data_IF_080439514624
#
_entry.id   IF_080439514624
#
_cell.length_a   1.000
_cell.length_b   1.000
_cell.length_c   1.000
_cell.angle_alpha   90.00
_cell.angle_beta   90.00
_cell.angle_gamma   90.00
#
_symmetry.space_group_name_H-M   'P 1'
#
loop_
_entity.id
_entity.type
_entity.pdbx_description
1 polymer ?
#
# COMPACT_ATOMS: atom_id res chain seq x y z
N UNK A 1 3.36 5.04 7.38
CA UNK A 1 4.57 3.86 7.50
C UNK A 1 4.03 3.29 5.69
N UNK A 2 5.39 3.17 4.90
CA UNK A 2 4.84 2.24 3.76
C UNK A 2 5.37 0.38 4.24
N UNK A 3 4.32 -0.03 3.74
CA UNK A 3 4.99 -1.84 3.79
C UNK A 3 5.93 -2.48 3.67
N UNK A 4 6.71 -1.84 2.46
CA UNK A 4 7.84 -2.16 2.40
C UNK A 4 8.88 -2.02 3.33
N UNK A 5 9.24 -0.73 3.81
CA UNK A 5 10.06 -0.23 4.87
C UNK A 5 9.74 -1.20 6.19
N UNK A 6 8.55 -1.05 6.35
CA UNK A 6 7.94 -1.91 7.88
C UNK A 6 8.54 -3.47 7.97
N UNK A 7 8.17 -4.22 6.26
CA UNK A 7 8.67 -4.90 6.29
C UNK A 7 10.43 -5.59 6.28
N UNK A 8 11.29 -4.93 5.79
CA UNK A 8 12.74 -4.53 5.88
C UNK A 8 13.01 -4.53 6.77
N UNK A 9 12.70 -3.04 8.21
CA UNK A 9 12.60 -2.66 9.64
C UNK A 9 12.72 -3.88 10.45
N UNK A 10 11.44 -4.50 10.61
CA UNK A 10 11.15 -5.59 11.46
C UNK A 10 11.80 -7.01 11.04
N UNK A 11 12.95 -7.27 10.18
CA UNK A 11 13.27 -8.13 9.85
C UNK A 11 12.81 -9.21 9.22
N UNK A 12 11.62 -8.96 8.95
CA UNK A 12 10.66 -9.69 8.64
C UNK A 12 11.05 -10.69 6.96
N UNK A 13 11.34 -9.89 6.09
CA UNK A 13 12.26 -9.85 4.90
C UNK A 13 13.55 -10.17 4.93
N UNK A 14 14.33 -11.45 4.95
CA UNK A 14 16.10 -11.04 5.08
C UNK A 14 16.69 -10.79 3.84
N UNK A 15 17.39 -9.93 3.88
CA UNK A 15 18.44 -9.91 2.65
C UNK A 15 19.27 -11.12 2.02
N UNK A 16 19.45 -12.47 2.45
CA UNK A 16 20.70 -13.37 2.72
C UNK A 16 19.35 -14.53 2.21
N UNK A 17 18.14 -14.64 2.35
CA UNK A 17 17.03 -15.63 2.68
C UNK A 17 16.23 -15.41 1.55
N UNK A 18 15.60 -14.69 1.84
CA UNK A 18 13.92 -13.76 1.00
C UNK A 18 14.42 -13.49 -0.85
N UNK A 19 15.88 -13.14 -1.31
CA UNK A 19 16.40 -12.93 -2.29
C UNK A 19 17.13 -14.03 -3.33
N UNK A 20 16.85 -13.18 -3.85
CA UNK A 20 17.62 -14.20 -5.56
C UNK A 20 18.41 -12.94 -6.57
N UNK A 21 19.72 -13.62 -6.77
CA UNK A 21 20.05 -12.59 -7.71
C UNK A 21 20.19 -13.71 -9.25
N UNK A 22 20.05 -12.76 -10.37
CA UNK A 22 19.84 -13.25 -11.16
C UNK A 22 19.77 -12.22 -12.50
N UNK A 23 20.27 -13.23 -13.71
CA UNK A 23 20.13 -12.27 -14.79
C UNK A 23 20.83 -10.99 -14.31
N UNK A 24 22.10 -10.39 -13.61
CA UNK A 24 22.07 -9.58 -13.18
C UNK A 24 21.01 -8.38 -12.19
N UNK A 25 19.61 -8.80 -11.89
CA UNK A 25 19.27 -8.25 -11.20
C UNK A 25 18.80 -8.66 -9.82
N UNK A 26 18.47 -8.33 -9.09
CA UNK A 26 18.05 -9.30 -7.44
C UNK A 26 16.63 -9.02 -7.39
N UNK A 27 16.05 -10.23 -7.11
CA UNK A 27 14.65 -10.53 -6.89
C UNK A 27 14.18 -10.95 -5.82
N UNK A 28 12.86 -10.76 -5.33
CA UNK A 28 12.21 -11.34 -4.05
C UNK A 28 12.06 -12.93 -4.46
N UNK A 29 12.75 -14.30 -3.93
CA UNK A 29 12.18 -15.81 -4.04
C UNK A 29 10.83 -15.59 -3.70
N UNK A 30 10.50 -17.11 -3.77
CA UNK A 30 8.75 -17.60 -3.72
C UNK A 30 8.70 -17.06 -2.51
N UNK A 31 10.19 -17.09 -1.20
CA UNK A 31 9.79 -17.00 0.34
C UNK A 31 9.24 -15.70 0.70
N UNK A 32 10.34 -14.97 0.02
CA UNK A 32 10.43 -13.45 0.28
C UNK A 32 8.94 -12.54 -0.43
N UNK A 33 8.40 -12.88 -1.13
CA UNK A 33 7.38 -12.83 -1.97
C UNK A 33 5.86 -12.68 -0.93
N UNK A 34 5.90 -14.07 -0.61
CA UNK A 34 4.67 -14.97 0.23
C UNK A 34 4.92 -13.59 1.53
N UNK A 35 6.03 -13.75 2.10
CA UNK A 35 6.08 -12.09 3.54
C UNK A 35 6.07 -11.20 3.35
N UNK A 36 6.18 -10.46 1.75
CA UNK A 36 5.79 -9.22 1.55
C UNK A 36 4.50 -9.27 1.42
N UNK A 37 3.60 -10.26 0.88
CA UNK A 37 2.11 -10.25 0.31
C UNK A 37 1.32 -10.43 1.77
N UNK A 38 1.72 -10.56 2.86
CA UNK A 38 1.47 -10.87 3.70
C UNK A 38 1.31 -10.01 4.75
N UNK A 39 2.19 -9.44 4.34
CA UNK A 39 2.83 -7.76 5.13
C UNK A 39 1.39 -6.84 4.69
N UNK A 40 1.82 -7.11 3.16
CA UNK A 40 0.59 -5.84 2.87
C UNK A 40 -0.28 -6.18 3.04
N UNK A 41 -0.71 -7.37 2.73
CA UNK A 41 -2.40 -7.49 3.02
C UNK A 41 -3.04 -7.70 4.53
N UNK A 42 -2.06 -7.32 5.27
CA UNK A 42 -2.21 -7.07 6.93
C UNK A 42 -2.06 -5.70 6.86
N UNK A 43 -1.39 -4.76 6.41
CA UNK A 43 -1.23 -3.27 6.37
C UNK A 43 -2.53 -2.65 5.51
N UNK A 44 -2.98 -3.40 4.36
CA UNK A 44 -4.22 -2.85 4.20
C UNK A 44 -5.75 -2.82 4.52
N UNK A 45 -5.47 -3.96 5.19
CA UNK A 45 -6.64 -4.01 6.49
C UNK A 45 -6.61 -3.40 7.37
N UNK A 46 -5.43 -2.65 7.80
CA UNK A 46 -5.20 -1.06 8.92
C UNK A 46 -6.08 -0.16 8.71
N UNK A 47 -6.69 0.05 9.64
CA UNK A 47 -7.87 0.95 9.43
C UNK A 47 -7.17 2.79 10.42
N UNK A 48 -6.94 3.44 8.89
CA UNK A 48 -7.03 4.88 9.53
C UNK A 48 -7.85 6.34 9.13
N UNK A 49 -7.90 7.03 9.72
CA UNK A 49 -8.25 8.32 10.11
C UNK A 49 -8.67 8.90 8.93
N UNK A 50 -9.69 9.20 8.23
CA UNK A 50 -9.82 9.78 7.41
C UNK A 50 -10.57 10.87 7.28
N UNK A 51 -10.19 12.46 7.44
CA UNK A 51 -10.79 13.47 7.51
C UNK A 51 -11.76 13.70 6.93
N UNK A 52 -11.21 13.77 5.39
CA UNK A 52 -12.35 14.02 4.37
C UNK A 52 -14.12 12.69 4.63
N UNK A 53 -13.81 11.93 5.10
CA UNK A 53 -15.28 10.65 4.85
C UNK A 53 -15.46 10.72 6.75
N UNK A 54 -15.33 11.85 7.48
CA UNK A 54 -15.98 11.79 8.69
C UNK A 54 -15.69 10.40 9.68
N UNK A 55 -14.36 9.99 9.39
CA UNK A 55 -14.50 8.18 10.00
C UNK A 55 -13.35 7.51 9.74
N UNK A 56 -13.08 6.55 10.29
CA UNK A 56 -12.38 5.38 10.04
C UNK A 56 -12.48 4.56 8.69
N UNK A 57 -11.24 4.33 7.72
CA UNK A 57 -11.45 3.48 6.70
C UNK A 57 -9.86 2.70 6.68
N UNK A 58 -10.01 1.41 6.82
CA UNK A 58 -9.26 0.64 5.67
C UNK A 58 -8.33 1.06 4.81
N UNK A 59 -7.19 0.72 4.77
CA UNK A 59 -6.19 1.49 3.37
C UNK A 59 -7.08 0.44 1.97
N UNK A 60 -7.67 -0.18 2.12
CA UNK A 60 -8.69 -1.03 1.33
C UNK A 60 -9.95 -0.16 0.29
N UNK A 61 -10.91 0.30 1.44
CA UNK A 61 -11.42 0.86 1.09
C UNK A 61 -11.22 2.10 0.76
N UNK A 62 -9.69 3.08 1.41
CA UNK A 62 -9.76 4.09 1.15
C UNK A 62 -8.88 4.08 -0.22
N UNK A 63 -8.34 3.52 -0.57
CA UNK A 63 -7.98 3.05 -2.26
C UNK A 63 -9.30 3.15 -3.23
N UNK A 64 -10.21 2.29 -3.03
CA UNK A 64 -11.45 2.59 -3.55
C UNK A 64 -12.28 3.75 -3.81
N UNK A 65 -12.19 4.58 -2.47
CA UNK A 65 -12.89 5.96 -2.14
C UNK A 65 -12.26 7.06 -3.10
N UNK A 66 -10.53 6.95 -2.99
CA UNK A 66 -10.29 7.53 -4.15
C UNK A 66 -10.05 7.49 -5.28
N UNK A 67 -9.84 6.14 -5.68
CA UNK A 67 -10.99 5.73 -7.52
C UNK A 67 -11.84 6.80 -7.71
N UNK A 68 -12.82 6.19 -6.96
CA UNK A 68 -14.42 6.86 -6.78
C UNK A 68 -14.42 8.63 -6.86
N UNK A 69 -13.89 8.93 -5.69
CA UNK A 69 -13.41 10.43 -5.53
C UNK A 69 -12.93 10.87 -7.49
N UNK A 70 -11.99 10.44 -7.85
CA UNK A 70 -11.53 10.98 -9.34
C UNK A 70 -12.22 10.51 -10.28
N UNK A 71 -12.76 9.39 -10.27
CA UNK A 71 -13.78 9.32 -11.34
C UNK A 71 -15.06 10.36 -10.76
N UNK A 72 -15.34 10.09 -10.23
CA UNK A 72 -16.51 11.62 -9.88
C UNK A 72 -16.06 13.14 -10.92
N UNK A 73 -14.66 13.55 -10.38
CA UNK A 73 -14.43 14.70 -11.08
C UNK A 73 -13.76 14.63 -12.12
N UNK A 74 -13.96 13.25 -12.78
CA UNK A 74 -13.18 13.40 -14.25
C UNK A 74 -14.41 13.29 -14.75
N UNK A 75 -15.90 13.01 -14.91
CA UNK A 75 -17.17 12.63 -15.64
C UNK A 75 -18.12 14.28 -15.06
N UNK A 76 -17.12 14.99 -13.95
CA UNK A 76 -18.08 16.33 -13.70
C UNK A 76 -16.83 17.52 -14.35
N UNK A 77 -16.24 17.07 -15.15
CA UNK A 77 -15.29 17.97 -15.87
C UNK A 77 -14.66 19.15 -14.30
N UNK A 78 -14.80 18.07 -13.37
CA UNK A 78 -14.34 19.35 -11.69
C UNK A 78 -12.71 19.14 -11.43
N UNK A 79 -11.71 19.88 -11.51
CA UNK A 79 -10.42 20.30 -11.17
C UNK A 79 -10.14 20.39 -9.95
N UNK A 80 -11.31 19.41 -8.90
CA UNK A 80 -11.06 20.23 -7.19
C UNK A 80 -10.62 18.77 -6.61
N UNK A 81 -10.22 17.75 -7.51
CA UNK A 81 -9.66 16.27 -6.83
C UNK A 81 -9.08 16.43 -5.79
N UNK A 82 -9.36 16.55 -4.42
CA UNK A 82 -8.52 16.25 -2.78
C UNK A 82 -8.02 14.89 -2.97
N UNK A 83 -6.62 14.89 -2.94
CA UNK A 83 -5.73 13.45 -2.61
C UNK A 83 -5.68 13.03 -1.12
N UNK A 84 -5.98 11.64 -0.24
CA UNK A 84 -5.60 11.49 0.46
C UNK A 84 -3.93 11.65 0.67
N UNK A 85 -3.69 12.16 1.88
CA UNK A 85 -2.13 12.55 2.17
C UNK A 85 -2.11 11.64 3.60
N UNK A 86 -1.09 10.68 3.70
CA UNK A 86 -0.97 10.20 5.17
C UNK A 86 0.36 11.27 5.81
N UNK A 87 -0.02 12.13 7.11
CA UNK A 87 1.08 12.52 7.77
C UNK A 87 1.99 11.69 8.84
#
# INVERSE_FOLDING_TARGET
MPCGLAACNRRRIKSGEDFESRDGGVFLNESGRQKLFEAFAKRMRDSVQVPAAGGRLTYERLCVHQARLLAECIRESRCDYKPFVVK
#
